data_IF_895959407408
#
_entry.id   IF_895959407408
#
_cell.length_a   1.000
_cell.length_b   1.000
_cell.length_c   1.000
_cell.angle_alpha   90.00
_cell.angle_beta   90.00
_cell.angle_gamma   90.00
#
_symmetry.space_group_name_H-M   'P 1'
#
loop_
_entity.id
_entity.type
_entity.pdbx_description
1 polymer ?
#
# COMPACT_ATOMS: atom_id res chain seq x y z
N UNK A 1 -14.31 -27.36 18.09
CA UNK A 1 -14.34 -26.16 19.60
C UNK A 1 -14.29 -24.70 19.11
N UNK A 2 -15.20 -23.89 19.31
CA UNK A 2 -15.31 -22.53 18.74
C UNK A 2 -14.37 -21.76 19.52
N UNK A 3 -14.06 -20.97 19.19
CA UNK A 3 -12.97 -19.56 19.33
C UNK A 3 -13.96 -18.96 20.42
N UNK A 4 -13.77 -18.94 21.54
CA UNK A 4 -14.89 -17.76 22.11
C UNK A 4 -15.34 -16.66 22.20
N UNK A 5 -16.46 -16.36 21.70
CA UNK A 5 -16.95 -14.96 20.97
C UNK A 5 -16.62 -14.12 21.94
N UNK A 6 -15.37 -13.77 22.90
CA UNK A 6 -15.01 -12.18 23.36
C UNK A 6 -13.94 -11.86 22.27
N UNK A 7 -12.71 -12.67 21.87
CA UNK A 7 -11.94 -12.57 21.36
C UNK A 7 -12.19 -11.87 20.22
N UNK A 8 -13.14 -12.35 19.38
CA UNK A 8 -13.53 -11.89 18.16
C UNK A 8 -13.72 -10.09 18.30
N UNK A 9 -14.41 -9.58 19.46
CA UNK A 9 -14.20 -8.04 19.29
C UNK A 9 -13.32 -7.76 19.76
N UNK A 10 -11.82 -8.11 20.11
CA UNK A 10 -10.78 -7.46 19.88
C UNK A 10 -9.81 -7.39 18.92
N UNK A 11 -9.82 -8.55 17.75
CA UNK A 11 -9.26 -8.43 16.75
C UNK A 11 -9.98 -6.89 15.60
N UNK A 12 -8.23 -6.58 15.41
CA UNK A 12 -8.59 -5.16 14.63
C UNK A 12 -9.06 -5.46 13.13
N UNK A 13 -10.08 -5.34 12.72
CA UNK A 13 -11.07 -6.29 11.70
C UNK A 13 -11.03 -4.29 10.50
N UNK A 14 -10.53 -4.98 9.04
CA UNK A 14 -10.49 -4.07 7.87
C UNK A 14 -11.25 -4.46 6.71
N UNK A 15 -11.82 -3.87 5.75
CA UNK A 15 -12.47 -4.19 4.93
C UNK A 15 -10.97 -4.99 3.94
N UNK A 16 -11.12 -5.42 2.75
CA UNK A 16 -9.82 -6.25 1.97
C UNK A 16 -9.32 -4.66 1.37
N UNK A 17 -10.29 -3.75 1.13
CA UNK A 17 -9.87 -2.16 0.61
C UNK A 17 -8.85 -1.73 1.75
N UNK A 18 -9.14 -1.66 2.66
CA UNK A 18 -8.13 -0.84 4.02
C UNK A 18 -7.05 -2.02 4.22
N UNK A 19 -7.04 -2.63 4.09
CA UNK A 19 -5.94 -3.77 4.26
C UNK A 19 -5.04 -3.57 3.36
N UNK A 20 -5.51 -4.09 1.80
CA UNK A 20 -4.68 -3.45 0.43
C UNK A 20 -3.62 -2.03 0.94
N UNK A 21 -4.34 -0.93 1.80
CA UNK A 21 -4.05 0.14 2.24
C UNK A 21 -2.21 0.09 3.14
N UNK A 22 -2.67 -1.15 3.58
CA UNK A 22 -1.07 -0.76 4.30
C UNK A 22 -0.21 -1.20 3.95
N UNK A 23 -0.38 -1.80 2.81
CA UNK A 23 0.97 -2.26 1.65
C UNK A 23 1.32 -1.07 0.82
N UNK A 24 0.07 -0.35 0.50
CA UNK A 24 0.33 1.15 -0.58
C UNK A 24 0.95 2.52 0.52
N UNK A 25 0.49 2.17 1.50
CA UNK A 25 0.71 3.65 2.34
C UNK A 25 2.05 3.25 2.92
N UNK A 26 2.02 2.04 3.85
CA UNK A 26 3.26 1.78 4.36
C UNK A 26 4.22 1.04 3.61
N UNK A 27 4.28 0.57 2.94
CA UNK A 27 5.67 0.09 1.85
C UNK A 27 5.95 1.11 0.48
N UNK A 28 4.83 1.18 -0.11
CA UNK A 28 4.91 1.97 -1.88
C UNK A 28 5.59 3.43 -1.18
N UNK A 29 4.38 4.16 -0.43
CA UNK A 29 4.90 5.47 -0.25
C UNK A 29 5.77 6.28 0.76
N UNK A 30 5.71 5.29 2.07
CA UNK A 30 6.62 6.17 3.09
C UNK A 30 8.08 4.58 3.15
N UNK A 31 8.44 3.89 2.63
CA UNK A 31 9.39 2.90 2.63
C UNK A 31 10.10 3.07 1.15
N UNK A 32 9.51 2.55 0.21
CA UNK A 32 9.51 2.26 -1.01
C UNK A 32 10.47 3.09 -2.38
N UNK A 33 9.24 4.32 -1.70
CA UNK A 33 9.68 5.53 -2.77
C UNK A 33 11.06 6.53 -2.36
N UNK A 34 11.29 6.35 -1.50
CA UNK A 34 12.27 6.64 -0.58
C UNK A 34 14.00 5.92 -0.98
N UNK A 35 13.75 4.59 -1.00
CA UNK A 35 14.57 3.77 -1.35
C UNK A 35 14.72 3.63 -2.40
N UNK A 36 13.69 3.94 -3.60
CA UNK A 36 13.65 3.67 -5.04
C UNK A 36 14.55 5.47 -5.58
N UNK A 37 14.41 6.49 -4.23
CA UNK A 37 15.48 7.62 -4.79
C UNK A 37 16.30 7.55 -4.89
N UNK A 38 16.53 6.48 -3.62
CA UNK A 38 18.71 6.57 -3.26
C UNK A 38 18.85 5.89 -4.68
N UNK A 39 18.60 4.57 -5.08
CA UNK A 39 18.53 3.39 -5.85
C UNK A 39 18.77 4.40 -7.25
N UNK A 40 17.90 5.09 -7.79
CA UNK A 40 17.56 5.88 -8.60
C UNK A 40 18.91 6.89 -8.85
N UNK A 41 19.37 7.70 -7.59
CA UNK A 41 20.26 8.41 -7.82
C UNK A 41 21.73 8.22 -7.61
N UNK A 42 22.00 7.21 -6.94
CA UNK A 42 23.60 6.49 -7.00
C UNK A 42 23.23 5.13 -7.75
N UNK A 43 22.52 4.10 -8.18
CA UNK A 43 22.39 2.77 -9.19
C UNK A 43 21.97 3.13 -10.36
N UNK A 44 21.64 4.30 -11.01
CA UNK A 44 21.12 4.93 -12.07
C UNK A 44 19.87 3.78 -12.41
N UNK A 45 18.78 3.43 -11.52
CA UNK A 45 17.92 2.76 -11.36
C UNK A 45 16.83 3.50 -12.36
N UNK A 46 15.79 2.70 -13.05
CA UNK A 46 14.84 3.92 -13.88
C UNK A 46 13.76 3.56 -12.56
N UNK A 47 12.68 4.38 -12.99
CA UNK A 47 11.18 4.35 -12.26
C UNK A 47 10.48 2.69 -12.34
N UNK A 48 10.73 2.88 -14.30
CA UNK A 48 10.63 0.95 -14.54
C UNK A 48 10.85 0.36 -13.94
N UNK A 49 12.53 -0.10 -13.97
CA UNK A 49 13.06 -0.68 -13.16
C UNK A 49 12.55 -1.41 -11.84
N UNK A 50 12.71 -0.37 -11.02
CA UNK A 50 12.54 -0.77 -9.92
C UNK A 50 10.70 -1.51 -9.79
N UNK A 51 9.88 -0.44 -9.83
CA UNK A 51 8.89 -0.74 -9.84
C UNK A 51 8.25 -2.11 -11.13
N UNK A 52 8.39 -2.13 -11.65
CA UNK A 52 8.49 -3.27 -12.54
C UNK A 52 8.83 -4.40 -11.82
N UNK A 53 10.08 -4.75 -11.51
CA UNK A 53 10.26 -5.71 -10.44
C UNK A 53 9.73 -6.22 -9.33
N UNK A 54 9.16 -4.85 -8.48
CA UNK A 54 7.94 -5.40 -7.74
C UNK A 54 6.48 -5.88 -7.85
N UNK A 55 6.11 -5.86 -9.58
CA UNK A 55 5.02 -6.06 -10.04
C UNK A 55 5.00 -7.40 -10.42
N UNK A 56 6.36 -7.87 -11.00
CA UNK A 56 6.79 -9.22 -11.17
C UNK A 56 6.51 -9.98 -9.64
N UNK A 57 7.44 -9.93 -8.56
CA UNK A 57 7.26 -10.38 -7.49
C UNK A 57 5.79 -10.63 -7.03
N UNK A 58 4.69 -9.73 -7.46
CA UNK A 58 3.78 -9.53 -7.08
C UNK A 58 3.10 -10.82 -8.05
N UNK A 59 3.26 -10.48 -9.15
CA UNK A 59 2.48 -11.67 -9.71
C UNK A 59 3.10 -13.29 -10.06
N UNK A 60 4.16 -13.08 -9.49
CA UNK A 60 4.89 -14.85 -9.17
C UNK A 60 4.41 -14.97 -8.07
N UNK A 61 3.84 -14.53 -7.00
CA UNK A 61 3.47 -15.01 -5.85
C UNK A 61 1.94 -15.19 -6.40
N UNK A 62 1.33 -14.33 -7.18
CA UNK A 62 0.12 -14.96 -7.80
C UNK A 62 0.11 -16.37 -8.16
N UNK A 63 0.79 -16.46 -9.01
CA UNK A 63 1.19 -17.71 -9.85
C UNK A 63 1.06 -18.77 -9.31
N UNK A 64 1.92 -18.41 -7.63
CA UNK A 64 2.47 -19.95 -7.02
C UNK A 64 1.56 -20.12 -6.25
N UNK A 65 0.43 -19.28 -6.37
CA UNK A 65 -0.74 -19.54 -5.18
C UNK A 65 -2.52 -19.54 -6.16
N UNK A 66 -2.61 -20.13 -6.90
CA UNK A 66 -3.88 -20.03 -7.62
C UNK A 66 -4.82 -20.20 -6.84
N UNK A 67 -4.99 -20.76 -5.51
CA UNK A 67 -6.10 -21.30 -4.63
C UNK A 67 -6.43 -20.20 -3.98
N UNK A 68 -5.61 -19.04 -3.86
CA UNK A 68 -5.89 -17.82 -3.23
C UNK A 68 -6.52 -16.56 -4.27
N UNK A 69 -6.17 -16.93 -5.51
CA UNK A 69 -7.63 -16.06 -6.87
C UNK A 69 -8.68 -15.41 -6.31
N UNK A 70 -9.33 -16.07 -5.94
CA UNK A 70 -10.40 -15.15 -5.36
C UNK A 70 -10.36 -14.18 -3.94
N UNK A 71 -9.05 -14.45 -3.67
CA UNK A 71 -8.79 -12.83 -2.27
C UNK A 71 -7.89 -12.36 -2.84
N UNK A 72 -7.32 -13.09 -4.08
CA UNK A 72 -5.91 -12.33 -4.65
C UNK A 72 -7.40 -10.85 -5.69
N UNK A 73 -8.15 -11.35 -6.62
CA UNK A 73 -9.22 -10.34 -6.67
C UNK A 73 -9.57 -9.31 -6.04
N UNK A 74 -10.16 -10.17 -5.35
CA UNK A 74 -10.81 -9.13 -3.92
C UNK A 74 -9.70 -8.04 -2.83
N UNK A 75 -8.66 -8.49 -3.16
CA UNK A 75 -7.73 -7.19 -2.36
C UNK A 75 -7.60 -6.27 -3.82
N UNK A 76 -7.53 -6.52 -5.05
CA UNK A 76 -6.64 -5.80 -6.18
C UNK A 76 -5.66 -4.89 -5.90
N UNK A 77 -4.56 -5.69 -5.43
CA UNK A 77 -3.15 -4.71 -5.32
C UNK A 77 -2.73 -3.94 -6.23
N UNK A 78 -2.88 -4.11 -7.56
CA UNK A 78 -2.76 -3.78 -8.70
C UNK A 78 -4.05 -2.94 -9.46
N UNK A 79 -4.82 -2.63 -8.76
CA UNK A 79 -5.79 -1.66 -9.13
C UNK A 79 -4.82 -0.10 -9.58
N UNK A 80 -5.36 0.66 -10.68
CA UNK A 80 -4.86 2.05 -10.87
C UNK A 80 -4.52 2.71 -10.24
N UNK A 81 -5.19 3.19 -9.17
CA UNK A 81 -5.26 4.75 -8.05
C UNK A 81 -5.36 4.12 -6.54
N UNK A 82 -4.91 4.26 -5.85
CA UNK A 82 -5.13 4.22 -4.22
C UNK A 82 -5.23 5.50 -3.53
N UNK A 83 -6.45 5.90 -2.58
CA UNK A 83 -6.14 6.95 -1.77
C UNK A 83 -5.02 7.35 -0.94
N UNK A 84 -4.38 8.62 -0.92
CA UNK A 84 -3.14 8.95 -0.49
C UNK A 84 -3.54 9.43 0.90
N UNK A 85 -3.07 8.47 2.02
CA UNK A 85 -2.91 9.39 3.53
C UNK A 85 -1.76 10.24 3.93
N UNK A 86 -2.02 11.86 4.48
CA UNK A 86 -1.52 12.54 4.02
C UNK A 86 -0.72 12.64 5.59
N UNK A 87 -0.23 12.03 5.89
CA UNK A 87 0.80 11.87 7.29
C UNK A 87 0.89 13.26 8.01
N UNK A 88 1.81 14.30 7.47
CA UNK A 88 1.77 16.17 7.62
C UNK A 88 0.44 16.63 7.96
N UNK A 89 -0.77 16.29 7.23
CA UNK A 89 -1.82 17.03 7.00
C UNK A 89 -2.41 16.46 8.67
N UNK A 90 -2.72 15.18 8.50
CA UNK A 90 -3.41 14.67 10.43
C UNK A 90 -1.92 15.02 11.16
N UNK A 91 -1.32 15.29 11.27
CA UNK A 91 -0.25 16.15 12.53
C UNK A 91 -0.47 17.75 12.17
N UNK A 92 -1.21 18.32 11.59
CA UNK A 92 -1.10 19.90 11.32
C UNK A 92 -2.45 20.45 11.63
N UNK A 93 -3.69 19.81 11.14
CA UNK A 93 -4.76 19.65 10.95
C UNK A 93 -5.75 19.05 12.29
N UNK A 94 -5.41 18.26 12.47
CA UNK A 94 -6.13 17.45 13.28
C UNK A 94 -5.70 16.95 14.76
N UNK A 95 -4.06 17.08 14.98
CA UNK A 95 -3.67 16.70 16.52
C UNK A 95 -2.52 17.49 16.83
N UNK A 96 -2.02 18.10 15.51
CA UNK A 96 -0.75 19.30 16.58
C UNK A 96 0.58 17.83 16.70
N UNK A 97 0.67 18.46 18.15
CA UNK A 97 2.29 17.31 18.35
C UNK A 97 1.91 16.97 20.03
N UNK A 98 0.46 16.98 20.49
CA UNK A 98 -0.10 15.99 21.44
C UNK A 98 -0.37 13.85 21.64
N UNK A 99 0.16 13.95 23.03
CA UNK A 99 -0.06 12.30 23.19
C UNK A 99 -1.24 12.38 23.48
N UNK A 100 -1.62 11.43 22.56
CA UNK A 100 -3.52 10.80 22.65
C UNK A 100 -3.05 9.32 22.46
N UNK A 101 -3.81 9.25 23.04
CA UNK A 101 -4.14 7.27 23.73
C UNK A 101 -4.71 6.56 22.39
N UNK A 102 -5.77 7.52 21.52
CA UNK A 102 -6.37 6.88 20.77
C UNK A 102 -6.10 6.87 19.34
N UNK A 103 -6.20 5.97 18.54
CA UNK A 103 -5.43 5.76 17.06
C UNK A 103 -5.77 7.21 15.90
N UNK A 104 -4.81 8.36 15.61
CA UNK A 104 -5.27 8.88 14.59
C UNK A 104 -6.30 8.96 13.57
N UNK A 105 -7.30 9.59 13.08
CA UNK A 105 -8.12 9.77 12.05
C UNK A 105 -7.55 9.82 10.80
N UNK A 106 -6.99 9.21 9.85
CA UNK A 106 -6.27 9.59 8.77
C UNK A 106 -6.77 10.91 7.86
N UNK A 107 -5.98 11.80 7.43
CA UNK A 107 -6.54 12.86 6.34
C UNK A 107 -6.52 12.40 5.06
N UNK A 108 -7.17 11.67 3.83
CA UNK A 108 -7.00 11.47 2.64
C UNK A 108 -7.24 12.67 2.04
N UNK A 109 -6.24 12.49 0.98
CA UNK A 109 -5.78 13.07 -0.30
C UNK A 109 -6.41 12.98 -1.44
N UNK A 110 -6.48 13.73 -2.37
CA UNK A 110 -6.45 13.24 -4.24
C UNK A 110 -6.03 11.60 -4.72
N UNK A 111 -6.21 10.93 -4.95
CA UNK A 111 -5.74 9.11 -5.17
C UNK A 111 -4.90 9.58 -5.97
N UNK A 112 -3.70 8.85 -6.09
CA UNK A 112 -2.61 8.70 -6.63
C UNK A 112 -2.36 7.42 -7.65
N UNK A 113 -1.77 7.49 -8.65
CA UNK A 113 -1.06 6.52 -9.67
C UNK A 113 -0.81 5.01 -8.86
N UNK A 114 -0.76 3.83 -9.10
CA UNK A 114 -0.35 2.97 -8.26
C UNK A 114 0.76 2.55 -9.07
N UNK A 115 1.91 2.56 -8.48
CA UNK A 115 3.41 2.34 -9.15
C UNK A 115 3.28 1.04 -9.92
N UNK A 116 2.84 0.00 -9.15
CA UNK A 116 2.73 -0.99 -9.83
C UNK A 116 1.68 -1.56 -10.79
N UNK A 117 1.07 -0.36 -10.90
CA UNK A 117 -0.39 -0.85 -12.12
C UNK A 117 0.07 -0.65 -13.31
N UNK A 118 -0.65 -1.94 -14.44
CA UNK A 118 0.08 -2.06 -15.81
C UNK A 118 0.01 -0.67 -16.09
N UNK A 119 -1.55 0.15 -16.10
CA UNK A 119 -1.15 1.73 -16.45
C UNK A 119 0.00 2.51 -16.29
N UNK A 120 0.45 2.37 -15.15
CA UNK A 120 1.04 3.09 -14.68
C UNK A 120 2.77 2.85 -15.23
N UNK A 121 2.66 1.55 -14.82
CA UNK A 121 4.06 1.16 -15.75
C UNK A 121 4.56 1.09 -17.09
N UNK A 122 3.55 1.34 -18.44
CA UNK A 122 3.23 1.68 -19.24
C UNK A 122 3.88 3.01 -19.56
N UNK A 123 3.10 4.22 -18.65
CA UNK A 123 3.79 5.43 -18.81
C UNK A 123 5.34 5.63 -18.49
N UNK A 124 5.95 4.98 -17.59
CA UNK A 124 7.20 5.45 -17.11
C UNK A 124 8.21 4.27 -17.97
N UNK A 125 8.10 3.49 -18.98
CA UNK A 125 8.26 2.48 -19.39
C UNK A 125 9.29 3.50 -21.01
N UNK A 126 10.56 3.93 -20.96
CA UNK A 126 11.24 4.49 -21.61
C UNK A 126 12.47 4.22 -21.46
#
# INVERSE_FOLDING_TARGET
MGVGSKEVGILLKHSPKDLSHFIFTGLFVVHYRYIFDVLHQYYNISEFEFWNELSKIVDEFHHQHPELNERIALFDLKRPKFEKVCLNRVRFFTRGYQDNANRPEPVVCEPICNPISPQFLRCVEH
#
